data_IF_279304940976
#
_entry.id   IF_279304940976
#
_cell.length_a   1.000
_cell.length_b   1.000
_cell.length_c   1.000
_cell.angle_alpha   90.00
_cell.angle_beta   90.00
_cell.angle_gamma   90.00
#
_symmetry.space_group_name_H-M   'P 1'
#
loop_
_entity.id
_entity.type
_entity.pdbx_description
1 polymer ?
#
# COMPACT_ATOMS: atom_id res chain seq x y z
N UNK A 1 -4.09 -3.41 19.02
CA UNK A 1 -4.74 -3.52 17.66
C UNK A 1 -5.44 -5.22 16.97
N UNK A 2 -6.42 -4.72 16.18
CA UNK A 2 -6.87 -5.66 15.86
C UNK A 2 -7.03 -5.86 14.24
N UNK A 3 -5.89 -7.12 13.50
CA UNK A 3 -5.78 -7.64 12.36
C UNK A 3 -5.83 -9.12 12.34
N UNK A 4 -6.92 -9.53 10.98
CA UNK A 4 -6.54 -10.81 11.13
C UNK A 4 -5.52 -11.40 10.11
N UNK A 5 -4.65 -10.60 9.07
CA UNK A 5 -3.60 -10.70 7.98
C UNK A 5 -2.31 -10.92 8.89
N UNK A 6 -1.21 -11.52 8.63
CA UNK A 6 0.12 -11.89 8.85
C UNK A 6 0.97 -10.34 9.15
N UNK A 7 1.20 -9.95 9.93
CA UNK A 7 2.29 -8.78 9.43
C UNK A 7 3.01 -9.12 8.56
N UNK A 8 3.88 -8.35 7.71
CA UNK A 8 4.73 -8.72 6.64
C UNK A 8 5.99 -8.87 7.38
N UNK A 9 6.88 -9.66 7.34
CA UNK A 9 8.40 -9.64 7.62
C UNK A 9 8.68 -8.58 7.46
N UNK A 10 8.98 -7.54 6.48
CA UNK A 10 9.41 -6.47 6.70
C UNK A 10 9.12 -5.30 7.68
N UNK A 11 7.88 -5.58 8.34
CA UNK A 11 7.38 -4.57 8.98
C UNK A 11 7.21 -5.34 10.66
N UNK A 12 7.47 -6.74 11.23
CA UNK A 12 7.48 -7.10 11.69
C UNK A 12 8.38 -6.35 13.13
N UNK A 13 9.30 -5.40 13.18
CA UNK A 13 10.15 -4.48 13.81
C UNK A 13 9.32 -3.70 14.46
N UNK A 14 8.20 -3.37 13.95
CA UNK A 14 7.50 -1.93 14.33
C UNK A 14 6.40 -2.57 15.33
N UNK A 15 6.58 -3.60 15.13
CA UNK A 15 5.39 -4.75 16.04
C UNK A 15 5.89 -5.51 17.68
N UNK A 16 7.03 -5.48 17.66
CA UNK A 16 7.40 -6.42 18.53
C UNK A 16 6.95 -6.06 20.19
N UNK A 17 6.76 -4.94 20.36
CA UNK A 17 6.19 -5.37 21.76
C UNK A 17 4.21 -4.32 21.65
N UNK A 18 3.86 -4.69 20.92
CA UNK A 18 2.30 -4.11 20.42
C UNK A 18 1.60 -5.47 20.50
N UNK A 19 0.47 -5.77 21.39
CA UNK A 19 -0.33 -6.46 21.02
C UNK A 19 -1.07 -6.40 20.50
N UNK A 20 -1.37 -7.95 19.30
CA UNK A 20 -2.11 -7.78 18.15
C UNK A 20 -2.95 -8.78 18.37
N UNK A 21 -4.33 -8.77 18.37
CA UNK A 21 -4.86 -10.00 18.33
C UNK A 21 -6.09 -9.91 16.85
N UNK A 22 -6.89 -10.97 16.56
CA UNK A 22 -7.45 -11.05 15.97
C UNK A 22 -8.96 -10.96 15.93
N UNK A 23 -10.23 -10.79 15.29
CA UNK A 23 -11.34 -11.06 15.22
C UNK A 23 -11.82 -11.73 16.21
N UNK A 24 -11.86 -12.97 16.03
CA UNK A 24 -12.03 -13.95 16.98
C UNK A 24 -11.89 -13.56 18.49
N UNK A 25 -10.60 -13.32 18.63
CA UNK A 25 -10.30 -13.16 20.15
C UNK A 25 -10.83 -11.67 20.58
N UNK A 26 -11.10 -10.64 19.75
CA UNK A 26 -11.66 -9.29 19.69
C UNK A 26 -13.46 -9.58 20.04
N UNK A 27 -13.95 -10.44 19.99
CA UNK A 27 -15.23 -10.86 19.83
C UNK A 27 -15.56 -11.14 21.28
N UNK A 28 -14.19 -11.85 21.66
CA UNK A 28 -14.59 -12.83 22.82
C UNK A 28 -14.67 -11.18 24.60
N UNK A 29 -14.31 -9.70 23.63
CA UNK A 29 -14.49 -8.62 24.25
C UNK A 29 -16.26 -7.70 24.58
N UNK A 30 -15.71 -7.45 25.06
CA UNK A 30 -17.57 -6.85 25.05
C UNK A 30 -17.73 -5.56 23.84
N UNK A 31 -17.68 -5.92 22.59
CA UNK A 31 -17.48 -4.77 21.36
C UNK A 31 -18.43 -3.59 21.57
N UNK A 32 -19.22 -3.02 22.11
CA UNK A 32 -19.84 -2.20 22.89
C UNK A 32 -19.05 -1.20 24.08
N UNK A 33 -18.25 -1.80 24.44
CA UNK A 33 -17.34 -0.55 25.31
C UNK A 33 -16.24 0.09 24.50
N UNK A 34 -15.95 -0.42 22.94
CA UNK A 34 -15.27 0.04 22.16
C UNK A 34 -15.47 1.12 21.02
N UNK A 35 -14.75 2.31 20.70
CA UNK A 35 -14.69 2.55 19.49
C UNK A 35 -13.80 1.86 18.77
N UNK A 36 -14.07 1.93 17.39
CA UNK A 36 -13.30 1.09 16.51
C UNK A 36 -12.65 2.50 15.48
N UNK A 37 -11.07 2.32 15.56
CA UNK A 37 -10.45 3.58 14.32
C UNK A 37 -9.97 2.29 13.56
N UNK A 38 -10.29 3.09 12.37
CA UNK A 38 -9.78 2.19 10.97
C UNK A 38 -8.90 3.54 10.41
N UNK A 39 -7.75 3.13 9.78
CA UNK A 39 -6.88 3.87 8.92
C UNK A 39 -6.56 3.54 8.06
N UNK A 40 -6.16 4.39 6.47
CA UNK A 40 -5.86 4.31 5.56
C UNK A 40 -6.86 2.74 5.30
N UNK A 41 -7.91 2.74 5.09
CA UNK A 41 -9.21 2.48 4.47
C UNK A 41 -9.92 3.24 3.76
N UNK A 42 -10.10 3.04 2.88
CA UNK A 42 -11.28 4.61 2.03
C UNK A 42 -12.53 3.50 1.64
N UNK A 43 -12.73 2.26 2.24
CA UNK A 43 -14.11 1.99 1.83
C UNK A 43 -14.87 1.11 3.13
N UNK A 44 -15.41 0.70 3.66
CA UNK A 44 -15.68 -0.19 4.85
C UNK A 44 -15.81 -1.57 4.78
N UNK A 45 -16.22 -1.88 3.33
CA UNK A 45 -16.02 -3.49 2.94
C UNK A 45 -14.33 -3.87 2.83
N UNK A 46 -13.77 -2.81 2.34
CA UNK A 46 -12.36 -3.23 2.57
C UNK A 46 -11.48 -3.29 3.98
N UNK A 47 -12.45 -3.28 5.05
CA UNK A 47 -11.73 -3.26 6.91
C UNK A 47 -12.35 -4.75 6.85
N UNK A 48 -10.49 -5.24 6.97
CA UNK A 48 -10.49 -7.38 7.03
C UNK A 48 -11.41 -7.26 8.51
N UNK A 49 -12.37 -7.12 9.07
CA UNK A 49 -12.87 -7.42 10.24
C UNK A 49 -14.34 -8.00 9.66
N UNK A 50 -14.54 -8.46 10.72
CA UNK A 50 -16.49 -9.02 10.82
C UNK A 50 -17.75 -7.84 10.77
N UNK A 51 -18.52 -8.14 10.11
CA UNK A 51 -19.68 -7.10 10.02
C UNK A 51 -20.27 -6.74 11.21
N UNK A 52 -20.05 -7.69 12.56
CA UNK A 52 -20.64 -7.57 13.73
C UNK A 52 -19.96 -6.74 14.85
N UNK A 53 -18.35 -6.89 14.17
CA UNK A 53 -17.50 -5.91 14.93
C UNK A 53 -18.09 -4.32 14.26
N UNK A 54 -17.97 -4.13 12.95
CA UNK A 54 -18.01 -2.89 12.86
C UNK A 54 -19.13 -2.32 12.81
N UNK A 55 -20.44 -2.88 12.99
CA UNK A 55 -21.68 -2.29 13.12
C UNK A 55 -22.08 -2.50 14.74
N UNK A 56 -21.42 -3.48 15.64
CA UNK A 56 -21.58 -3.06 17.18
C UNK A 56 -21.07 -2.15 17.87
N UNK A 57 -19.58 -1.54 17.68
CA UNK A 57 -18.66 -0.93 17.74
C UNK A 57 -19.58 0.79 18.65
N UNK A 58 -19.32 1.39 19.72
CA UNK A 58 -19.75 2.02 19.84
C UNK A 58 -19.58 3.76 19.10
N UNK A 59 -18.70 3.80 18.27
CA UNK A 59 -18.52 4.32 17.22
C UNK A 59 -17.40 4.33 16.26
N UNK A 60 -17.74 3.99 15.00
CA UNK A 60 -16.48 3.80 13.82
C UNK A 60 -16.06 5.31 13.40
N UNK A 61 -14.99 5.50 13.73
CA UNK A 61 -13.87 6.66 13.41
C UNK A 61 -12.87 6.14 12.02
N UNK A 62 -12.88 6.65 10.71
CA UNK A 62 -12.66 6.77 9.72
C UNK A 62 -10.99 7.80 9.56
N UNK A 63 -9.83 7.41 9.91
CA UNK A 63 -9.18 8.53 9.77
C UNK A 63 -7.77 7.51 7.91
N UNK A 64 -8.17 8.91 7.23
CA UNK A 64 -7.56 8.13 5.63
C UNK A 64 -7.42 9.48 5.06
N UNK A 65 -6.56 9.07 3.82
CA UNK A 65 -5.93 9.86 2.91
C UNK A 65 -6.30 9.87 1.28
N UNK A 66 -7.26 8.60 1.25
CA UNK A 66 -7.57 8.33 -0.26
C UNK A 66 -8.88 9.43 -1.19
N UNK A 67 -8.66 9.70 -2.16
CA UNK A 67 -9.43 11.11 -2.68
C UNK A 67 -10.88 9.83 -3.08
N UNK A 68 -10.82 8.50 -3.08
CA UNK A 68 -12.03 7.56 -3.40
C UNK A 68 -12.47 7.36 -1.81
N UNK A 69 -12.67 8.12 -0.71
CA UNK A 69 -13.16 7.17 0.59
C UNK A 69 -14.69 7.64 0.67
N UNK A 70 -15.46 6.40 1.27
CA UNK A 70 -16.88 6.77 0.99
C UNK A 70 -17.03 7.51 2.44
N UNK A 71 -16.23 7.86 3.22
CA UNK A 71 -16.97 8.44 4.63
C UNK A 71 -17.76 7.57 5.53
N UNK A 72 -17.35 6.03 5.51
CA UNK A 72 -18.31 5.83 6.40
C UNK A 72 -18.62 5.24 7.43
N UNK A 73 -17.52 6.29 8.38
CA UNK A 73 -17.39 6.51 10.00
C UNK A 73 -18.19 7.27 10.44
N UNK A 74 -18.96 6.73 11.58
CA UNK A 74 -19.53 8.03 12.73
C UNK A 74 -19.33 9.55 12.60
N UNK A 75 -17.77 9.40 12.60
CA UNK A 75 -16.69 10.51 12.64
C UNK A 75 -15.70 10.09 11.74
N UNK A 76 -15.61 10.86 10.36
CA UNK A 76 -14.56 11.03 8.91
C UNK A 76 -13.38 11.86 9.41
N UNK A 77 -12.07 12.00 9.41
CA UNK A 77 -10.91 12.78 8.98
C UNK A 77 -10.79 12.36 8.59
N UNK A 78 -10.94 12.55 6.88
CA UNK A 78 -10.41 12.00 5.57
C UNK A 78 -9.41 13.74 4.66
N UNK A 79 -8.12 13.18 4.26
CA UNK A 79 -7.53 14.44 3.68
C UNK A 79 -7.06 14.22 2.80
N UNK A 80 -7.61 14.01 1.33
CA UNK A 80 -6.92 13.19 0.16
C UNK A 80 -5.79 14.40 -0.25
N UNK A 81 -5.72 15.80 0.13
CA UNK A 81 -3.98 16.31 -0.01
C UNK A 81 -3.18 15.81 0.63
N UNK A 82 -3.38 14.97 2.09
CA UNK A 82 -2.07 14.58 2.67
C UNK A 82 -1.28 13.42 2.43
N UNK A 83 -0.12 13.32 2.25
CA UNK A 83 1.14 12.54 1.22
C UNK A 83 1.05 11.24 1.85
N UNK A 84 0.01 10.88 2.82
CA UNK A 84 -0.39 9.58 4.08
C UNK A 84 -1.27 9.05 4.97
N UNK A 85 -2.01 8.88 5.34
CA UNK A 85 -2.80 8.11 6.85
C UNK A 85 -1.97 8.36 7.91
N UNK A 86 -0.07 8.79 7.64
CA UNK A 86 1.00 8.51 8.88
C UNK A 86 0.80 9.93 8.63
N UNK A 87 1.14 11.15 7.98
CA UNK A 87 1.20 12.01 8.13
C UNK A 87 -0.68 12.71 9.02
N UNK A 88 -1.25 12.44 8.38
CA UNK A 88 -3.01 12.55 9.40
C UNK A 88 -2.35 12.59 10.67
N UNK A 89 -2.16 11.30 11.06
CA UNK A 89 -1.60 10.74 12.52
C UNK A 89 -0.83 11.65 13.19
N UNK A 90 0.09 11.67 12.51
CA UNK A 90 1.24 12.55 12.86
C UNK A 90 0.73 14.07 13.38
N UNK A 91 -0.03 14.81 12.45
CA UNK A 91 -0.69 16.36 12.94
C UNK A 91 -1.61 16.05 14.21
N UNK A 92 -2.19 15.45 14.21
CA UNK A 92 -3.47 14.77 15.17
C UNK A 92 -2.75 14.53 16.41
N UNK A 93 -1.28 13.85 16.58
CA UNK A 93 -0.47 13.84 18.04
C UNK A 93 -0.05 14.86 18.31
N UNK A 94 0.83 15.90 16.79
CA UNK A 94 1.29 17.18 17.47
C UNK A 94 0.45 18.11 18.03
N UNK A 95 -1.14 17.86 17.45
CA UNK A 95 -2.11 19.11 17.62
C UNK A 95 -2.13 18.80 19.16
N UNK A 96 -2.37 17.02 19.78
CA UNK A 96 -2.60 16.46 21.09
C UNK A 96 -1.75 17.24 22.15
N UNK A 97 -0.04 17.20 21.73
CA UNK A 97 1.31 18.15 22.12
C UNK A 97 1.02 19.42 22.69
N UNK A 98 0.95 19.73 21.68
CA UNK A 98 0.43 21.40 22.00
C UNK A 98 -0.61 21.91 22.64
N UNK A 99 -1.58 21.33 22.82
CA UNK A 99 -2.95 21.58 23.54
C UNK A 99 -2.92 21.11 24.96
N UNK A 100 -2.47 19.81 24.88
CA UNK A 100 -1.65 19.46 26.69
C UNK A 100 -0.45 19.17 26.80
N UNK A 101 0.52 20.13 26.29
CA UNK A 101 1.96 20.41 27.12
C UNK A 101 2.39 18.76 27.29
N UNK A 102 2.28 18.02 26.65
CA UNK A 102 2.76 16.54 27.02
C UNK A 102 3.35 16.14 25.75
N UNK A 103 4.28 15.72 26.00
CA UNK A 103 5.28 15.01 24.18
C UNK A 103 4.85 13.55 24.23
N UNK A 104 4.30 13.33 23.39
CA UNK A 104 3.40 11.79 23.06
C UNK A 104 3.81 11.09 21.67
N UNK A 105 5.07 11.63 20.87
CA UNK A 105 5.52 10.94 19.91
C UNK A 105 6.77 10.63 19.96
N UNK A 106 7.36 9.27 20.80
CA UNK A 106 8.27 8.75 21.23
C UNK A 106 9.02 8.07 20.01
N UNK A 107 10.28 7.62 20.49
CA UNK A 107 11.23 7.15 19.04
C UNK A 107 10.44 6.35 18.57
N UNK A 108 9.74 5.35 19.27
CA UNK A 108 9.18 3.83 18.53
C UNK A 108 7.63 4.66 17.16
N UNK A 109 7.01 5.58 18.29
CA UNK A 109 5.86 6.61 17.30
C UNK A 109 6.35 6.95 15.96
N UNK A 110 7.31 7.31 16.55
CA UNK A 110 8.32 8.62 15.36
C UNK A 110 8.82 7.40 14.30
N UNK A 111 9.56 6.43 14.77
CA UNK A 111 9.69 5.22 13.80
C UNK A 111 8.40 4.50 12.13
N UNK A 112 7.61 4.52 13.43
CA UNK A 112 6.14 3.91 12.63
C UNK A 112 5.42 4.96 11.52
N UNK A 113 5.43 5.87 12.28
CA UNK A 113 5.25 7.22 11.43
C UNK A 113 6.20 7.20 9.95
N UNK A 114 7.72 7.34 10.21
CA UNK A 114 8.16 7.56 9.38
C UNK A 114 8.24 6.73 8.22
N UNK A 115 7.88 5.32 8.71
CA UNK A 115 7.86 3.44 8.27
C UNK A 115 6.72 4.33 7.21
N UNK A 116 5.56 4.40 7.35
CA UNK A 116 4.20 5.03 6.89
C UNK A 116 4.69 6.26 5.87
N UNK A 117 5.36 7.22 6.18
CA UNK A 117 5.35 8.35 4.92
C UNK A 117 6.65 8.00 3.67
N UNK A 118 7.92 7.28 4.43
CA UNK A 118 8.28 6.66 3.53
C UNK A 118 7.65 5.57 2.47
N UNK A 119 6.74 4.80 2.66
CA UNK A 119 6.22 3.63 1.65
C UNK A 119 5.12 4.29 0.87
N UNK A 120 4.41 4.91 1.38
CA UNK A 120 3.21 6.32 0.67
C UNK A 120 4.18 7.28 -0.40
N UNK A 121 5.04 8.29 -0.22
CA UNK A 121 5.65 8.77 -0.62
C UNK A 121 6.74 8.15 -1.97
N UNK A 122 7.03 6.84 -2.21
CA UNK A 122 8.23 6.10 -2.36
C UNK A 122 9.26 6.85 -2.11
N UNK A 123 9.26 6.69 -0.76
CA UNK A 123 11.00 7.34 -0.26
C UNK A 123 11.22 8.87 -0.58
N UNK A 124 10.01 9.62 -0.47
CA UNK A 124 9.60 10.88 -0.53
C UNK A 124 9.97 11.45 -2.68
N UNK A 125 9.56 10.59 -3.41
CA UNK A 125 9.68 10.62 -4.57
C UNK A 125 8.52 10.68 -5.78
N UNK A 126 7.78 10.34 -4.98
CA UNK A 126 6.40 9.82 -5.51
C UNK A 126 5.57 11.59 -5.55
N UNK A 127 4.43 11.93 -6.25
CA UNK A 127 4.29 13.05 -6.74
C UNK A 127 2.85 13.51 -5.51
N UNK A 128 2.61 12.45 -4.71
CA UNK A 128 2.41 12.61 -3.40
C UNK A 128 2.80 13.41 -2.32
N UNK A 129 4.26 14.28 -2.37
CA UNK A 129 4.96 14.33 -1.50
C UNK A 129 5.14 15.51 -1.67
N UNK A 130 4.81 16.58 -0.66
CA UNK A 130 4.72 17.68 -0.01
C UNK A 130 5.81 18.66 0.64
N UNK A 131 5.74 19.50 0.73
CA UNK A 131 7.04 20.63 1.80
C UNK A 131 6.71 19.80 3.21
N UNK A 132 5.34 20.06 3.64
CA UNK A 132 4.68 19.27 4.72
C UNK A 132 5.25 17.76 5.51
N UNK A 133 5.33 17.08 4.10
CA UNK A 133 6.29 15.77 4.37
C UNK A 133 7.58 15.93 4.68
N UNK A 134 8.21 16.49 3.90
CA UNK A 134 9.62 16.44 4.35
C UNK A 134 9.63 17.17 5.93
N UNK A 135 9.10 18.21 6.32
CA UNK A 135 8.96 18.76 7.27
C UNK A 135 8.31 18.11 8.42
N UNK A 136 7.77 16.79 8.39
CA UNK A 136 7.14 15.62 9.27
C UNK A 136 8.22 14.63 9.58
N UNK A 137 9.53 14.84 8.15
CA UNK A 137 10.34 13.53 7.67
C UNK A 137 11.04 14.46 9.13
N UNK A 138 11.88 15.63 8.99
CA UNK A 138 12.38 16.18 9.52
C UNK A 138 11.94 16.41 11.48
N UNK A 139 11.01 16.28 11.27
CA UNK A 139 10.13 16.25 13.24
C UNK A 139 10.80 14.85 13.83
N UNK A 140 10.39 13.91 12.74
CA UNK A 140 10.51 12.94 13.28
C UNK A 140 12.03 12.23 13.51
N UNK A 141 13.30 12.44 12.47
CA UNK A 141 14.47 12.60 12.53
C UNK A 141 14.53 13.41 14.36
N UNK A 142 14.33 14.39 14.57
CA UNK A 142 14.56 14.99 15.58
C UNK A 142 13.93 13.84 17.05
N UNK A 143 13.20 13.54 16.55
CA UNK A 143 12.33 12.51 18.21
C UNK A 143 12.94 11.20 17.59
N UNK A 144 14.20 11.45 16.90
CA UNK A 144 15.50 9.66 16.33
C UNK A 144 14.24 8.53 16.57
N UNK A 145 13.29 9.28 15.34
CA UNK A 145 13.27 7.57 14.36
C UNK A 145 14.69 6.98 13.95
N UNK A 146 14.52 5.56 13.97
CA UNK A 146 15.35 4.70 13.11
C UNK A 146 15.81 4.16 12.13
N UNK A 147 15.56 5.54 10.91
CA UNK A 147 15.53 5.52 9.59
C UNK A 147 16.53 4.58 8.88
N UNK A 148 17.47 3.99 9.61
CA UNK A 148 18.85 3.03 9.29
C UNK A 148 17.46 1.90 9.28
N UNK A 149 16.92 1.51 10.32
CA UNK A 149 16.48 0.03 10.71
C UNK A 149 15.43 0.40 9.89
N UNK A 150 14.22 1.11 9.37
CA UNK A 150 13.32 1.22 8.42
C UNK A 150 13.92 1.23 6.85
N UNK A 151 14.88 1.95 6.83
CA UNK A 151 15.51 1.74 5.40
C UNK A 151 15.91 0.05 5.13
N UNK A 152 16.58 -0.63 6.43
CA UNK A 152 17.33 -1.91 6.13
C UNK A 152 15.57 -3.23 5.74
N UNK A 153 14.52 -3.00 6.57
CA UNK A 153 14.06 -3.58 6.60
C UNK A 153 12.81 -3.93 5.74
N UNK A 154 12.38 -2.27 5.39
CA UNK A 154 11.28 -2.52 4.75
C UNK A 154 11.70 -2.29 3.46
N UNK A 155 13.14 -1.49 2.81
CA UNK A 155 13.85 -1.20 1.31
C UNK A 155 15.02 -2.12 1.47
N UNK A 156 15.30 -2.76 1.62
CA UNK A 156 16.88 -3.26 1.79
C UNK A 156 17.34 -4.73 2.38
N UNK A 157 15.87 -5.41 2.64
CA UNK A 157 15.94 -6.92 2.52
C UNK A 157 14.99 -7.83 2.13
N UNK A 158 15.49 -7.41 0.72
CA UNK A 158 14.74 -8.56 -0.35
C UNK A 158 15.62 -9.96 -0.19
N UNK A 159 15.04 -11.07 -0.23
CA UNK A 159 15.58 -12.34 -0.39
C UNK A 159 16.15 -12.30 -1.62
N UNK A 160 17.38 -13.36 -1.49
CA UNK A 160 18.50 -13.15 -2.85
C UNK A 160 17.78 -14.36 -4.28
N UNK A 161 16.33 -15.14 -3.78
CA UNK A 161 15.52 -15.74 -4.65
C UNK A 161 14.66 -14.57 -5.09
N UNK A 162 14.29 -13.31 -4.71
CA UNK A 162 13.39 -11.89 -5.31
C UNK A 162 14.41 -11.45 -6.35
N UNK A 163 15.48 -11.32 -6.15
CA UNK A 163 16.43 -11.02 -7.27
C UNK A 163 16.32 -11.81 -8.27
N UNK A 164 16.55 -13.12 -7.98
CA UNK A 164 16.63 -14.25 -9.20
C UNK A 164 15.17 -14.57 -10.04
N UNK A 165 13.75 -14.15 -9.05
CA UNK A 165 12.89 -13.45 -10.27
C UNK A 165 12.44 -12.59 -10.82
N UNK A 166 13.17 -11.32 -10.24
CA UNK A 166 13.51 -10.23 -11.00
C UNK A 166 13.73 -10.40 -12.35
N UNK A 167 14.99 -10.68 -12.23
CA UNK A 167 15.68 -11.35 -13.78
C UNK A 167 14.82 -12.34 -14.43
N UNK A 168 14.04 -13.05 -14.29
CA UNK A 168 13.43 -13.76 -14.92
C UNK A 168 12.56 -13.30 -15.55
N UNK A 169 11.28 -12.50 -14.66
CA UNK A 169 10.96 -11.20 -14.96
C UNK A 169 10.96 -10.16 -16.39
N UNK A 170 12.40 -9.25 -15.81
CA UNK A 170 12.38 -8.53 -16.58
C UNK A 170 13.15 -9.28 -17.98
N UNK A 171 13.32 -10.62 -18.06
CA UNK A 171 13.77 -11.37 -19.51
C UNK A 171 12.10 -11.39 -20.23
N UNK A 172 10.81 -10.89 -19.48
CA UNK A 172 9.40 -10.84 -20.50
C UNK A 172 9.05 -9.70 -20.87
N UNK A 173 9.72 -8.48 -20.20
CA UNK A 173 10.01 -7.29 -20.89
C UNK A 173 9.27 -6.67 -22.54
N UNK A 174 8.49 -6.62 -22.48
CA UNK A 174 7.91 -5.89 -23.32
C UNK A 174 7.47 -4.59 -23.62
N UNK A 175 7.68 -3.64 -24.32
CA UNK A 175 7.40 -2.16 -24.59
C UNK A 175 6.15 -2.14 -25.88
N UNK A 176 5.73 -1.57 -25.16
CA UNK A 176 4.49 -0.74 -26.05
C UNK A 176 4.48 0.09 -26.40
N UNK A 177 4.11 0.96 -27.85
CA UNK A 177 3.76 2.00 -28.12
C UNK A 177 5.06 3.24 -27.80
N UNK A 178 6.03 2.62 -27.19
CA UNK A 178 7.53 3.51 -26.20
C UNK A 178 6.57 3.84 -24.87
N UNK A 179 5.47 3.91 -25.10
CA UNK A 179 4.90 4.60 -23.34
C UNK A 179 4.41 3.17 -22.12
N UNK A 180 4.04 1.96 -22.96
CA UNK A 180 3.86 0.77 -21.86
C UNK A 180 5.20 -0.37 -22.09
N UNK A 181 5.38 -0.13 -20.71
CA UNK A 181 6.24 -1.98 -20.19
C UNK A 181 5.34 -2.70 -19.51
N UNK A 182 5.28 -4.01 -19.99
CA UNK A 182 4.72 -5.10 -19.52
C UNK A 182 5.55 -6.17 -19.02
N UNK A 183 5.25 -6.59 -17.62
CA UNK A 183 6.69 -7.94 -17.56
C UNK A 183 5.44 -8.37 -16.46
N UNK A 184 5.85 -10.15 -17.02
CA UNK A 184 5.15 -11.07 -16.46
C UNK A 184 6.12 -12.11 -15.02
N UNK A 185 5.17 -12.50 -14.14
CA UNK A 185 5.45 -13.18 -13.51
C UNK A 185 4.53 -14.69 -13.68
N UNK A 186 5.29 -15.80 -13.76
CA UNK A 186 4.15 -17.02 -14.16
C UNK A 186 4.20 -17.59 -12.54
N UNK A 187 3.22 -18.50 -12.27
CA UNK A 187 3.33 -20.20 -11.24
C UNK A 187 4.70 -20.46 -11.55
N UNK A 188 5.10 -20.77 -12.74
CA UNK A 188 6.35 -21.63 -13.29
C UNK A 188 7.65 -20.71 -12.47
N UNK A 189 7.73 -19.30 -12.39
CA UNK A 189 8.33 -18.58 -11.79
C UNK A 189 8.84 -18.67 -10.33
N UNK A 190 7.41 -18.65 -9.99
CA UNK A 190 7.20 -18.75 -8.81
C UNK A 190 7.64 -19.85 -7.89
N UNK A 191 7.37 -21.46 -8.74
CA UNK A 191 8.16 -22.63 -8.13
C UNK A 191 9.50 -22.59 -8.03
N UNK A 192 9.78 -21.82 -9.10
CA UNK A 192 11.24 -21.98 -9.38
C UNK A 192 12.22 -21.22 -9.32
N UNK A 193 11.64 -20.04 -8.07
CA UNK A 193 12.56 -19.55 -7.35
C UNK A 193 12.03 -19.15 -5.87
N UNK A 194 10.86 -20.40 -5.72
CA UNK A 194 10.82 -20.55 -4.31
C UNK A 194 10.39 -19.25 -3.41
N UNK A 195 9.68 -18.26 -4.29
CA UNK A 195 8.92 -17.19 -3.87
C UNK A 195 7.60 -17.45 -3.45
N UNK A 196 6.49 -17.47 -2.78
CA UNK A 196 5.22 -16.65 -2.32
C UNK A 196 4.96 -15.57 -3.28
N UNK A 197 3.60 -15.86 -3.45
CA UNK A 197 3.00 -14.58 -4.60
C UNK A 197 3.00 -13.39 -3.90
N UNK A 198 3.03 -13.00 -3.00
CA UNK A 198 2.72 -11.91 -1.91
C UNK A 198 3.54 -11.61 -1.69
N UNK A 199 4.85 -11.54 -2.35
CA UNK A 199 6.19 -11.40 -2.05
C UNK A 199 6.77 -10.67 -3.59
N UNK A 200 5.71 -10.49 -4.27
CA UNK A 200 6.25 -10.14 -5.83
C UNK A 200 5.79 -8.62 -5.90
N UNK A 201 5.25 -7.64 -5.11
CA UNK A 201 5.02 -6.50 -5.59
C UNK A 201 5.74 -5.57 -5.50
N UNK A 202 7.11 -5.49 -5.02
CA UNK A 202 8.40 -4.70 -5.22
C UNK A 202 9.01 -4.77 -6.60
N UNK A 203 8.62 -5.32 -7.89
CA UNK A 203 8.67 -5.95 -9.07
C UNK A 203 8.44 -4.70 -10.00
N UNK A 204 6.59 -3.98 -10.17
CA UNK A 204 6.24 -3.04 -10.90
C UNK A 204 6.89 -1.79 -11.02
N UNK A 205 7.72 -1.45 -10.20
CA UNK A 205 8.38 -0.15 -10.64
C UNK A 205 9.82 -0.05 -11.27
N UNK A 206 10.35 -1.13 -11.69
CA UNK A 206 10.92 -1.60 -12.77
C UNK A 206 10.28 -1.36 -14.25
N UNK A 207 9.67 -1.77 -14.65
CA UNK A 207 8.65 -1.43 -15.63
C UNK A 207 8.87 -0.24 -16.13
N UNK A 208 8.18 0.22 -14.91
CA UNK A 208 7.71 1.63 -15.32
C UNK A 208 9.07 2.79 -15.15
N UNK A 209 9.90 2.69 -14.63
CA UNK A 209 11.35 3.34 -14.20
C UNK A 209 12.09 3.58 -15.45
N UNK A 210 11.60 2.97 -17.16
CA UNK A 210 12.09 2.70 -18.24
C UNK A 210 12.31 4.03 -18.97
N UNK A 211 13.22 4.58 -19.87
CA UNK A 211 12.96 5.68 -20.63
C UNK A 211 12.09 5.69 -21.46
N UNK A 212 11.32 6.90 -21.33
CA UNK A 212 9.86 7.30 -22.58
C UNK A 212 8.71 6.42 -21.97
N UNK A 213 9.07 5.58 -20.89
CA UNK A 213 7.74 5.02 -20.56
C UNK A 213 6.74 5.77 -19.60
N UNK A 214 5.62 5.31 -19.50
CA UNK A 214 4.67 6.25 -18.94
C UNK A 214 3.83 5.18 -17.91
N UNK A 215 3.71 4.50 -18.09
CA UNK A 215 3.08 2.56 -17.87
C UNK A 215 3.76 1.93 -17.37
N UNK A 216 3.96 1.13 -16.38
CA UNK A 216 4.73 -0.10 -16.29
C UNK A 216 3.49 -0.85 -15.28
N UNK A 217 3.25 -2.10 -15.98
CA UNK A 217 2.37 -3.34 -16.20
C UNK A 217 3.13 -4.01 -15.70
N UNK A 218 2.95 -4.92 -14.38
CA UNK A 218 3.31 -6.47 -13.71
C UNK A 218 1.84 -7.20 -14.07
N UNK A 219 1.59 -8.49 -14.88
CA UNK A 219 0.71 -9.24 -14.97
C UNK A 219 1.13 -10.50 -13.63
N UNK A 220 0.46 -10.83 -12.88
CA UNK A 220 0.90 -11.70 -11.48
C UNK A 220 0.24 -13.35 -11.68
N UNK A 221 0.53 -14.47 -12.56
CA UNK A 221 -0.01 -15.30 -12.15
C UNK A 221 -0.55 -16.13 -10.66
N UNK A 222 -1.70 -15.68 -10.20
CA UNK A 222 -2.23 -16.71 -8.87
C UNK A 222 -2.43 -18.09 -8.94
N UNK A 223 -2.69 -18.39 -10.35
CA UNK A 223 -3.26 -20.04 -11.09
C UNK A 223 -4.94 -19.65 -10.96
N UNK A 224 -5.27 -20.79 -11.82
CA UNK A 224 -6.36 -20.87 -12.44
C UNK A 224 -7.27 -19.87 -13.26
N UNK A 225 -6.51 -19.58 -14.01
CA UNK A 225 -7.12 -18.27 -14.93
C UNK A 225 -6.83 -16.91 -13.92
N UNK A 226 -6.45 -16.78 -12.59
CA UNK A 226 -6.70 -15.66 -12.16
C UNK A 226 -5.63 -14.84 -12.04
N UNK A 227 -5.35 -13.79 -12.91
CA UNK A 227 -4.48 -12.89 -13.03
C UNK A 227 -4.36 -11.69 -12.05
N UNK A 228 -3.39 -11.42 -11.59
CA UNK A 228 -3.05 -10.03 -10.98
C UNK A 228 -2.72 -9.39 -11.27
N UNK A 229 -2.77 -7.81 -11.66
CA UNK A 229 -2.06 -6.85 -12.51
C UNK A 229 -1.51 -5.43 -11.53
N UNK A 230 -0.70 -5.04 -11.75
CA UNK A 230 -0.01 -4.41 -10.95
C UNK A 230 0.06 -2.89 -11.66
N UNK A 231 -0.30 -2.03 -11.65
CA UNK A 231 -0.32 -0.72 -12.45
C UNK A 231 0.39 0.74 -11.88
N UNK A 232 1.55 1.31 -12.42
CA UNK A 232 2.20 2.40 -12.20
C UNK A 232 2.21 3.02 -12.88
N UNK A 233 2.12 3.93 -12.78
CA UNK A 233 2.09 5.50 -14.21
C UNK A 233 3.40 6.48 -13.28
N UNK A 234 4.23 7.34 -14.34
CA UNK A 234 5.19 7.95 -14.17
C UNK A 234 4.93 9.21 -13.81
N UNK A 235 3.85 9.91 -15.00
CA UNK A 235 3.86 11.43 -14.74
C UNK A 235 2.45 11.79 -14.82
N UNK A 236 1.60 11.42 -16.37
CA UNK A 236 0.18 12.06 -16.00
C UNK A 236 -1.17 11.10 -16.31
N UNK A 237 -0.85 9.49 -16.72
CA UNK A 237 -1.98 8.62 -16.67
C UNK A 237 -2.63 8.27 -15.44
N UNK A 238 -3.93 8.21 -14.95
CA UNK A 238 -4.44 7.72 -14.12
C UNK A 238 -4.40 6.57 -14.05
N UNK A 239 -4.05 5.78 -13.56
CA UNK A 239 -4.19 4.17 -13.33
C UNK A 239 -5.35 3.31 -12.84
N UNK A 240 -5.78 4.67 -11.72
CA UNK A 240 -6.61 4.10 -11.42
C UNK A 240 -8.02 3.68 -12.02
N UNK A 241 -8.78 4.48 -13.40
CA UNK A 241 -9.43 4.35 -14.27
C UNK A 241 -9.39 3.30 -15.02
N UNK A 242 -7.98 2.82 -15.17
CA UNK A 242 -7.24 1.67 -15.90
C UNK A 242 -8.08 0.18 -15.41
N UNK A 243 -7.53 0.58 -13.92
CA UNK A 243 -8.03 -0.72 -13.03
C UNK A 243 -9.19 -0.55 -12.42
N UNK A 244 -10.19 0.09 -12.45
CA UNK A 244 -11.89 0.50 -12.31
C UNK A 244 -12.42 -0.29 -13.25
N UNK A 245 -11.96 -0.24 -14.25
CA UNK A 245 -12.55 -1.03 -15.66
C UNK A 245 -12.70 -2.91 -15.41
N UNK A 246 -11.60 -3.02 -14.93
CA UNK A 246 -11.71 -4.86 -14.49
C UNK A 246 -12.12 -4.62 -13.16
N UNK A 247 -12.71 -3.93 -12.29
CA UNK A 247 -13.19 -3.81 -11.19
C UNK A 247 -12.30 -4.20 -10.06
N UNK A 248 -10.97 -3.07 -10.23
CA UNK A 248 -10.02 -2.82 -9.48
C UNK A 248 -10.10 -1.65 -9.21
N UNK A 249 -8.97 -0.95 -8.12
CA UNK A 249 -9.07 0.54 -7.91
C UNK A 249 -7.63 0.40 -7.50
N UNK A 250 -7.43 2.16 -6.53
CA UNK A 250 -5.88 1.97 -6.09
C UNK A 250 -6.37 3.88 -6.60
N UNK A 251 -5.00 4.44 -6.09
CA UNK A 251 -4.42 5.62 -6.71
C UNK A 251 -4.30 5.76 -7.48
N UNK A 252 -3.99 7.25 -8.46
CA UNK A 252 -3.84 8.14 -9.26
C UNK A 252 -2.23 6.91 -10.32
N UNK A 253 -1.30 7.14 -9.44
CA UNK A 253 -0.45 6.49 -10.17
C UNK A 253 -0.09 4.97 -9.58
N UNK A 254 -0.78 4.51 -8.29
CA UNK A 254 -0.04 3.09 -8.28
C UNK A 254 -2.11 2.44 -8.01
N UNK A 255 -2.08 1.33 -8.86
CA UNK A 255 -3.54 0.52 -8.86
C UNK A 255 -3.48 -0.92 -9.33
N UNK A 256 -4.54 -1.30 -9.06
CA UNK A 256 -4.37 -2.94 -9.73
C UNK A 256 -5.94 -3.57 -9.85
N UNK A 257 -5.82 -4.47 -10.52
CA UNK A 257 -6.95 -5.39 -11.10
C UNK A 257 -6.91 -6.62 -11.06
N UNK A 258 -8.27 -7.48 -10.87
CA UNK A 258 -7.60 -8.65 -11.38
C UNK A 258 -8.63 -8.89 -12.70
N UNK A 259 -7.94 -10.01 -13.22
CA UNK A 259 -8.70 -10.56 -14.70
C UNK A 259 -8.70 -12.00 -15.01
N UNK A 260 -9.84 -12.66 -14.91
CA UNK A 260 -10.15 -14.03 -14.59
C UNK A 260 -10.19 -14.31 -16.16
N UNK A 261 -8.70 -15.05 -16.65
CA UNK A 261 -8.23 -15.43 -17.80
C UNK A 261 -7.02 -15.73 -18.13
N UNK A 262 -6.29 -16.58 -19.02
CA UNK A 262 -4.79 -16.78 -18.98
C UNK A 262 -3.81 -15.45 -19.14
N UNK A 263 -2.51 -15.26 -18.66
CA UNK A 263 -2.05 -14.64 -19.20
C UNK A 263 -1.72 -13.73 -19.81
N UNK A 264 -1.64 -14.63 -21.10
CA UNK A 264 -1.75 -13.59 -22.56
C UNK A 264 -2.61 -12.56 -22.85
N UNK A 265 -4.03 -13.19 -22.33
CA UNK A 265 -5.69 -12.18 -22.90
C UNK A 265 -5.48 -11.97 -22.05
N UNK A 266 -5.26 -11.85 -20.63
CA UNK A 266 -5.22 -10.81 -19.56
C UNK A 266 -4.22 -9.29 -19.96
N UNK A 267 -2.73 -9.82 -20.71
CA UNK A 267 -2.30 -9.19 -21.29
C UNK A 267 -3.09 -8.32 -22.24
N UNK A 268 -3.13 -8.90 -23.32
CA UNK A 268 -4.04 -8.28 -24.49
C UNK A 268 -4.93 -7.05 -23.84
N UNK A 269 -5.86 -7.78 -22.55
CA UNK A 269 -7.41 -6.59 -22.15
C UNK A 269 -6.46 -5.79 -21.96
N UNK A 270 -5.34 -6.00 -20.58
CA UNK A 270 -4.99 -4.54 -19.80
C UNK A 270 -4.28 -3.45 -20.63
N UNK A 271 -3.67 -4.32 -21.89
CA UNK A 271 -2.57 -3.46 -22.86
C UNK A 271 -3.38 -2.92 -23.45
N UNK A 272 -4.74 -3.16 -23.87
CA UNK A 272 -5.79 -1.98 -24.80
C UNK A 272 -6.94 -1.21 -24.03
N UNK A 273 -6.44 -1.50 -23.21
CA UNK A 273 -7.34 -0.49 -21.78
C UNK A 273 -6.03 0.60 -21.82
N UNK A 274 -5.28 0.32 -21.47
CA UNK A 274 -4.02 1.26 -21.10
C UNK A 274 -3.71 2.37 -22.40
N UNK A 275 -3.81 1.67 -23.46
CA UNK A 275 -3.56 2.72 -24.85
C UNK A 275 -4.53 3.63 -24.99
N UNK A 276 -5.81 3.29 -24.58
CA UNK A 276 -6.81 3.98 -24.47
C UNK A 276 -6.64 5.64 -23.56
N UNK A 277 -5.74 5.48 -22.49
CA UNK A 277 -5.49 6.22 -21.36
C UNK A 277 -4.14 7.37 -21.53
N UNK A 278 -3.32 6.98 -23.08
CA UNK A 278 -2.33 7.52 -23.34
C UNK A 278 -2.75 8.35 -24.25
#
# INVERSE_FOLDING_TARGET
YVMNDEMPINMQFLVKDINIINSQKFKELNIKDYNLITLDCGDKNRICLDDEIKDNCTKLINIDHHASNDFYGDLNYVMAEESSTCELVYNLLKRNEEINSVETIDKNIATALYTGLMTDTGKLTYSNTHASSFDMAKELLLRKADTQKVVQNVFGSNPFNFYKLLGASLNTLEIINTKIAVMMVTQEMLKKYNIDFKDVDGIVPYARDIENVEIGILLKEKGNNEIKVSLRSKSFVDVSKIAKVFGGGGHMRASGCTINDNINNAKIKIVEQALKEI
#
